data_IF_066355701567
#
_entry.id   IF_066355701567
#
_cell.length_a   1.000
_cell.length_b   1.000
_cell.length_c   1.000
_cell.angle_alpha   90.00
_cell.angle_beta   90.00
_cell.angle_gamma   90.00
#
_symmetry.space_group_name_H-M   'P 1'
#
loop_
_entity.id
_entity.type
_entity.pdbx_description
1 polymer ?
#
# COMPACT_ATOMS: atom_id res chain seq x y z
N UNK A 1 -0.18 22.95 11.21
CA UNK A 1 -0.77 22.05 10.63
C UNK A 1 -1.09 20.66 11.78
N UNK A 2 -2.30 19.91 11.83
CA UNK A 2 -2.43 19.24 12.80
C UNK A 2 -0.93 17.95 12.49
N UNK A 3 -0.45 17.38 13.50
CA UNK A 3 0.11 16.27 13.62
C UNK A 3 -0.44 15.11 12.47
N UNK A 4 -0.20 14.17 12.23
CA UNK A 4 -0.61 12.85 11.06
C UNK A 4 -1.13 12.14 12.14
N UNK A 5 -0.52 11.87 13.44
CA UNK A 5 -1.65 11.41 14.66
C UNK A 5 -2.92 11.69 14.75
N UNK A 6 -3.04 12.85 14.64
CA UNK A 6 -4.28 13.37 15.24
C UNK A 6 -5.26 12.32 13.91
N UNK A 7 -5.29 12.17 12.67
CA UNK A 7 -6.18 11.49 11.55
C UNK A 7 -6.29 10.07 12.11
N UNK A 8 -5.10 9.34 12.96
CA UNK A 8 -5.28 8.05 13.24
C UNK A 8 -6.02 8.00 15.09
N UNK A 9 -6.40 9.20 15.39
CA UNK A 9 -6.81 8.99 16.80
C UNK A 9 -8.24 7.76 16.69
N UNK A 10 -8.19 6.68 17.52
CA UNK A 10 -9.11 6.20 17.61
C UNK A 10 -10.83 7.27 17.56
N UNK A 11 -11.25 7.83 18.13
CA UNK A 11 -11.81 8.99 18.48
C UNK A 11 -12.62 9.33 17.34
N UNK A 12 -11.68 9.85 16.26
CA UNK A 12 -11.73 10.50 14.97
C UNK A 12 -12.21 9.57 14.17
N UNK A 13 -11.62 7.63 13.98
CA UNK A 13 -11.73 7.34 13.07
C UNK A 13 -13.29 6.82 13.45
N UNK A 14 -13.22 6.68 14.80
CA UNK A 14 -15.21 5.74 14.69
C UNK A 14 -16.17 6.74 14.66
N UNK A 15 -16.31 8.44 14.32
CA UNK A 15 -16.74 9.73 13.87
C UNK A 15 -17.20 9.43 12.77
N UNK A 16 -16.76 8.59 11.64
CA UNK A 16 -17.04 8.37 10.05
C UNK A 16 -17.80 6.89 10.42
N UNK A 17 -19.05 7.48 9.59
CA UNK A 17 -19.53 6.07 9.91
C UNK A 17 -19.17 5.10 8.85
N UNK A 18 -19.40 5.40 7.66
CA UNK A 18 -18.50 4.67 6.31
C UNK A 18 -16.89 4.23 5.83
N UNK A 19 -16.86 2.96 5.90
CA UNK A 19 -15.43 2.70 5.77
C UNK A 19 -14.43 3.49 4.62
N UNK A 20 -15.18 3.65 3.69
CA UNK A 20 -14.18 4.15 2.72
C UNK A 20 -14.40 5.13 2.95
N UNK A 21 -15.18 6.54 3.36
CA UNK A 21 -14.70 7.53 4.07
C UNK A 21 -13.71 7.48 5.02
N UNK A 22 -13.59 6.63 5.86
CA UNK A 22 -12.56 6.27 6.78
C UNK A 22 -11.24 6.28 6.31
N UNK A 23 -11.37 5.16 5.62
CA UNK A 23 -10.30 5.00 4.18
C UNK A 23 -9.62 6.13 3.46
N UNK A 24 -10.31 7.56 2.72
CA UNK A 24 -10.12 8.56 2.73
C UNK A 24 -9.84 9.07 3.43
N UNK A 25 -10.05 9.74 4.16
CA UNK A 25 -9.82 10.77 5.86
C UNK A 25 -8.58 10.03 5.88
N UNK A 26 -7.96 9.01 6.26
CA UNK A 26 -7.03 8.68 6.80
C UNK A 26 -5.77 8.75 6.01
N UNK A 27 -5.80 8.74 5.00
CA UNK A 27 -4.95 8.50 3.99
C UNK A 27 -4.59 10.02 3.02
N UNK A 28 -5.81 10.63 2.84
CA UNK A 28 -5.60 12.31 2.66
C UNK A 28 -5.23 12.92 3.55
N UNK A 29 -5.09 12.66 4.91
CA UNK A 29 -4.55 13.24 6.33
C UNK A 29 -3.09 13.21 6.11
N UNK A 30 -2.70 11.69 5.92
CA UNK A 30 -1.61 11.39 6.07
C UNK A 30 -0.74 11.97 4.64
N UNK A 31 -1.21 12.12 3.40
CA UNK A 31 -0.64 12.60 2.51
C UNK A 31 -0.27 14.24 2.56
N UNK A 32 -1.43 14.69 2.92
CA UNK A 32 -0.91 16.37 3.26
C UNK A 32 -0.10 16.47 4.55
N UNK A 33 0.30 15.80 4.94
CA UNK A 33 1.51 15.39 6.35
C UNK A 33 2.57 15.07 5.75
N UNK A 34 2.75 14.40 4.33
CA UNK A 34 3.60 13.94 3.76
C UNK A 34 4.98 14.77 3.19
N UNK A 35 5.28 15.40 3.45
CA UNK A 35 6.51 15.87 2.50
C UNK A 35 7.34 15.08 1.49
N UNK A 36 7.38 15.56 -0.13
CA UNK A 36 7.98 14.39 -1.07
C UNK A 36 9.04 13.61 -0.36
N UNK A 37 9.45 12.80 -0.48
CA UNK A 37 10.31 11.62 -0.01
C UNK A 37 11.10 11.26 -1.00
N UNK A 38 12.44 11.56 -1.24
CA UNK A 38 13.72 11.65 -1.83
C UNK A 38 13.79 9.83 -2.13
N UNK A 39 12.61 9.05 -2.19
CA UNK A 39 13.46 7.77 -2.81
C UNK A 39 13.23 8.13 -4.27
N UNK A 40 14.82 7.64 -4.81
CA UNK A 40 15.21 7.39 -6.07
C UNK A 40 14.72 6.01 -6.41
N UNK A 41 14.30 5.10 -7.25
CA UNK A 41 13.84 3.76 -7.54
C UNK A 41 14.20 3.71 -8.96
N UNK A 42 14.05 2.52 -9.25
CA UNK A 42 14.29 1.78 -11.08
C UNK A 42 13.57 2.16 -12.16
N UNK A 43 12.47 3.23 -11.89
CA UNK A 43 11.58 3.33 -13.06
C UNK A 43 11.97 4.58 -14.09
N UNK A 44 11.35 4.04 -14.71
CA UNK A 44 12.45 5.03 -16.40
C UNK A 44 11.65 6.61 -16.98
N UNK A 45 11.02 7.00 -16.23
CA UNK A 45 10.33 8.50 -16.50
C UNK A 45 11.20 9.59 -16.23
N UNK A 46 11.71 10.16 -17.13
CA UNK A 46 12.24 11.61 -16.89
C UNK A 46 11.79 12.63 -15.96
N UNK A 47 12.24 12.39 -15.01
CA UNK A 47 11.92 13.72 -13.50
C UNK A 47 12.48 15.44 -14.11
N UNK A 48 13.86 15.17 -13.68
CA UNK A 48 14.08 16.72 -14.22
C UNK A 48 15.83 16.94 -14.82
N UNK A 49 16.43 17.64 -15.37
CA UNK A 49 17.84 18.21 -15.67
C UNK A 49 18.33 18.58 -14.12
N UNK A 50 19.10 17.71 -13.51
CA UNK A 50 20.47 18.12 -12.51
C UNK A 50 21.67 18.72 -13.23
N UNK A 51 22.32 20.09 -12.59
CA UNK A 51 23.91 20.13 -13.27
C UNK A 51 24.54 18.77 -13.14
N UNK A 52 25.73 18.58 -13.99
CA UNK A 52 26.41 17.80 -13.56
C UNK A 52 27.52 18.16 -12.59
N UNK A 53 28.04 16.55 -11.46
CA UNK A 53 28.89 17.22 -10.08
C UNK A 53 29.70 15.93 -10.79
N UNK A 54 30.93 16.58 -10.56
CA UNK A 54 32.06 15.58 -10.41
C UNK A 54 31.81 14.02 -9.91
N UNK A 55 32.05 12.82 -10.63
CA UNK A 55 31.66 12.00 -10.01
C UNK A 55 30.45 11.01 -10.90
N UNK A 56 29.22 12.10 -11.15
CA UNK A 56 28.75 11.60 -12.06
C UNK A 56 28.54 10.54 -13.63
N UNK A 57 28.28 9.58 -13.71
CA UNK A 57 28.49 8.96 -14.93
C UNK A 57 27.96 9.63 -16.07
N UNK A 58 28.85 9.90 -16.56
CA UNK A 58 29.14 10.84 -18.13
C UNK A 58 27.98 9.96 -19.00
N UNK A 59 27.34 8.79 -19.45
CA UNK A 59 26.55 8.08 -19.60
C UNK A 59 25.05 9.32 -19.94
N UNK A 60 25.14 9.69 -18.59
CA UNK A 60 23.31 10.18 -17.80
C UNK A 60 23.27 11.66 -18.52
N UNK A 61 24.49 12.38 -19.20
CA UNK A 61 24.39 13.65 -19.73
C UNK A 61 23.55 14.28 -20.51
N UNK A 62 22.94 14.67 -20.69
CA UNK A 62 22.21 14.97 -21.97
C UNK A 62 23.02 15.88 -23.12
N UNK A 63 23.32 15.51 -23.85
CA UNK A 63 24.05 15.98 -25.13
C UNK A 63 23.41 17.00 -25.97
N UNK A 64 21.65 16.92 -25.79
CA UNK A 64 20.81 17.44 -26.73
C UNK A 64 20.93 19.00 -25.87
N UNK A 65 20.60 19.15 -24.88
CA UNK A 65 20.81 20.20 -23.34
C UNK A 65 21.96 20.57 -23.35
N UNK A 66 23.18 20.03 -23.58
CA UNK A 66 24.38 20.24 -23.86
C UNK A 66 24.45 21.37 -25.19
N UNK A 67 23.94 21.20 -26.16
CA UNK A 67 24.14 21.77 -27.37
C UNK A 67 23.58 23.10 -27.56
N UNK A 68 22.59 23.40 -26.65
CA UNK A 68 21.93 24.19 -26.50
C UNK A 68 22.25 25.27 -25.39
N UNK A 69 22.75 24.80 -24.55
CA UNK A 69 23.01 25.15 -23.24
C UNK A 69 24.49 25.61 -23.29
N UNK A 70 25.11 25.05 -23.49
CA UNK A 70 26.90 24.90 -23.22
C UNK A 70 27.34 24.86 -21.90
N UNK A 71 26.36 23.64 -20.96
CA UNK A 71 26.26 23.64 -19.99
C UNK A 71 26.08 22.04 -19.60
N UNK A 72 26.46 21.38 -18.85
CA UNK A 72 26.56 19.72 -18.84
C UNK A 72 25.53 19.63 -17.46
N UNK A 73 24.33 19.04 -18.06
CA UNK A 73 23.26 18.28 -17.53
C UNK A 73 22.76 16.56 -17.46
N UNK A 74 23.01 16.61 -15.83
CA UNK A 74 22.29 14.83 -16.60
C UNK A 74 21.00 14.44 -16.23
N UNK A 75 20.41 13.65 -16.96
CA UNK A 75 19.09 13.30 -16.54
C UNK A 75 18.81 12.46 -15.08
N UNK A 76 17.94 12.85 -14.69
CA UNK A 76 17.43 12.13 -13.53
C UNK A 76 16.09 11.39 -13.99
N UNK A 77 16.08 10.67 -12.73
CA UNK A 77 14.72 9.56 -13.47
C UNK A 77 14.19 8.98 -12.40
N UNK A 78 12.80 9.24 -12.28
CA UNK A 78 12.44 8.80 -11.01
C UNK A 78 11.97 7.39 -11.18
N UNK A 79 12.18 6.56 -10.73
CA UNK A 79 11.73 5.35 -9.96
C UNK A 79 10.18 5.09 -9.85
N UNK A 80 9.34 4.51 -10.63
CA UNK A 80 8.34 3.65 -10.28
C UNK A 80 8.55 2.62 -10.10
N UNK A 81 8.18 2.15 -8.53
CA UNK A 81 8.39 0.88 -8.06
C UNK A 81 6.85 0.19 -8.36
N UNK A 82 6.48 -1.07 -9.30
CA UNK A 82 5.80 -1.13 -9.11
C UNK A 82 5.21 -2.63 -7.96
N UNK A 83 5.11 -2.05 -6.73
CA UNK A 83 4.60 -3.14 -5.61
C UNK A 83 3.08 -3.56 -5.82
N UNK A 84 3.21 -5.48 -5.66
CA UNK A 84 2.33 -5.75 -5.38
C UNK A 84 2.12 -5.89 -3.83
N UNK A 85 0.68 -5.96 -3.76
CA UNK A 85 0.64 -5.34 -2.11
C UNK A 85 -0.25 -6.78 -1.57
N UNK A 86 -0.36 -7.25 -0.59
CA UNK A 86 -1.34 -8.70 -0.16
C UNK A 86 -1.77 -8.04 1.60
N UNK A 87 -2.79 -7.51 1.78
CA UNK A 87 -3.27 -7.29 2.75
C UNK A 87 -3.68 -8.78 3.60
N UNK A 88 -3.13 -9.58 4.45
CA UNK A 88 -3.56 -10.43 5.32
C UNK A 88 -3.95 -10.09 6.30
N UNK A 89 -5.68 -10.38 6.54
CA UNK A 89 -5.77 -10.30 7.80
C UNK A 89 -6.61 -11.06 8.42
N UNK A 90 -6.59 -11.65 9.92
CA UNK A 90 -6.48 -12.54 10.65
C UNK A 90 -8.20 -11.74 11.31
N UNK A 91 -9.08 -13.33 11.19
CA UNK A 91 -10.49 -13.19 11.44
C UNK A 91 -10.43 -13.61 12.77
N UNK A 92 -9.66 -14.36 13.40
CA UNK A 92 -9.92 -14.90 15.01
C UNK A 92 -10.70 -14.79 15.54
N UNK A 93 -11.57 -15.22 16.52
CA UNK A 93 -11.73 -14.33 18.35
C UNK A 93 -11.19 -13.63 18.67
N UNK A 94 -9.84 -13.35 19.01
CA UNK A 94 -8.94 -13.06 19.32
C UNK A 94 -8.36 -11.45 19.05
N UNK A 95 -9.16 -11.38 17.79
CA UNK A 95 -9.25 -9.88 16.96
C UNK A 95 -10.42 -9.23 17.48
N UNK A 96 -11.80 -9.61 18.27
CA UNK A 96 -12.70 -9.15 19.53
C UNK A 96 -11.88 -8.54 20.37
N UNK A 97 -10.85 -8.24 20.72
CA UNK A 97 -10.29 -7.96 22.13
C UNK A 97 -10.35 -6.39 22.24
N UNK A 98 -10.97 -5.94 22.84
CA UNK A 98 -10.37 -4.12 23.58
C UNK A 98 -9.87 -4.22 24.68
N UNK A 99 -9.00 -3.20 25.05
CA UNK A 99 -8.73 -2.20 26.10
C UNK A 99 -9.48 -0.73 26.44
N UNK A 100 -10.15 -0.85 27.46
CA UNK A 100 -10.76 0.39 27.98
C UNK A 100 -12.27 1.08 26.86
N UNK A 101 -12.72 -0.06 26.04
CA UNK A 101 -13.53 0.14 25.64
C UNK A 101 -13.75 1.27 23.89
N UNK A 102 -12.25 1.51 23.89
CA UNK A 102 -12.08 2.20 22.31
C UNK A 102 -12.34 1.02 21.06
N UNK A 103 -11.76 1.48 19.91
CA UNK A 103 -11.80 1.06 18.68
C UNK A 103 -11.04 -1.04 19.36
N UNK A 104 -11.77 -2.10 18.83
CA UNK A 104 -11.16 -3.31 18.86
C UNK A 104 -9.95 -3.45 17.72
N UNK A 105 -9.69 -4.93 18.28
CA UNK A 105 -7.98 -4.86 17.21
C UNK A 105 -8.78 -5.06 16.24
N UNK A 106 -10.17 -5.76 16.19
CA UNK A 106 -10.89 -5.65 14.57
C UNK A 106 -10.85 -4.69 13.99
N UNK A 107 -11.95 -3.45 14.16
CA UNK A 107 -12.02 -2.56 14.07
C UNK A 107 -10.73 -1.67 13.78
N UNK A 108 -9.80 -1.52 13.99
CA UNK A 108 -8.67 -0.71 13.82
C UNK A 108 -7.87 -1.21 12.74
N UNK A 109 -7.95 -3.24 12.28
CA UNK A 109 -7.37 -3.29 11.47
C UNK A 109 -7.94 -3.48 10.13
N UNK A 110 -9.61 -4.02 10.27
CA UNK A 110 -10.22 -3.29 8.78
C UNK A 110 -10.63 -1.85 8.60
N UNK A 111 -10.30 -0.74 9.55
CA UNK A 111 -9.79 0.81 8.93
C UNK A 111 -8.52 0.58 8.69
N UNK A 112 -6.87 0.29 8.91
CA UNK A 112 -6.14 0.29 8.28
C UNK A 112 -6.23 -0.52 7.04
N UNK A 113 -6.53 -1.93 6.59
CA UNK A 113 -6.30 -2.71 5.84
C UNK A 113 -7.21 -1.54 4.50
N UNK A 114 -8.39 -0.72 4.69
CA UNK A 114 -9.01 -0.10 3.66
C UNK A 114 -8.53 1.15 3.58
N UNK A 115 -7.57 1.78 4.64
CA UNK A 115 -7.18 2.77 4.38
C UNK A 115 -5.62 2.98 3.26
N UNK A 116 -4.98 1.21 3.78
CA UNK A 116 -4.14 1.15 2.67
C UNK A 116 -4.40 0.82 1.33
N UNK A 117 -5.41 -0.19 1.24
CA UNK A 117 -6.08 -0.60 -0.27
C UNK A 117 -6.44 0.77 -0.46
N UNK A 118 -6.67 1.67 -0.39
CA UNK A 118 -7.04 2.89 -0.83
C UNK A 118 -6.04 3.57 -1.27
N UNK A 119 -4.65 3.98 -0.21
CA UNK A 119 -3.52 4.45 -1.04
C UNK A 119 -3.24 4.05 -1.75
N UNK A 120 -2.58 2.42 -2.13
CA UNK A 120 -2.40 1.35 -3.21
C UNK A 120 -3.29 1.37 -4.09
N UNK A 121 -4.12 1.55 -3.98
CA UNK A 121 -5.14 1.78 -5.49
C UNK A 121 -5.11 3.37 -5.98
N UNK A 122 -4.74 4.05 -5.17
CA UNK A 122 -4.80 5.23 -5.34
C UNK A 122 -3.44 5.91 -6.18
N UNK A 123 -2.41 4.95 -5.67
CA UNK A 123 -1.04 5.04 -6.31
C UNK A 123 -1.08 4.06 -7.56
N UNK A 124 -1.81 3.70 -8.23
CA UNK A 124 -2.53 2.38 -9.42
C UNK A 124 -1.30 1.19 -8.91
N UNK A 125 -1.08 0.69 -7.52
CA UNK A 125 -0.21 0.14 -7.33
C UNK A 125 -1.12 -1.48 -6.90
N UNK A 126 -1.17 -2.72 -7.85
CA UNK A 126 -2.04 -3.89 -7.30
C UNK A 126 -2.04 -4.11 -5.85
N UNK A 127 -3.20 -3.93 -5.22
CA UNK A 127 -3.49 -4.97 -4.08
C UNK A 127 -4.41 -5.66 -3.96
N UNK A 128 -4.02 -7.11 -3.27
CA UNK A 128 -4.78 -8.30 -2.89
C UNK A 128 -5.44 -8.10 -1.74
N UNK A 129 -6.17 -9.35 -1.17
CA UNK A 129 -6.89 -8.84 0.06
C UNK A 129 -6.88 -10.93 0.61
N UNK A 130 -6.59 -11.12 1.36
CA UNK A 130 -6.21 -12.70 1.93
C UNK A 130 -6.67 -12.25 3.44
N UNK A 131 -8.50 -12.94 4.02
CA UNK A 131 -8.58 -13.28 5.16
C UNK A 131 -8.24 -14.35 5.40
N UNK A 132 -8.45 -14.47 7.08
CA UNK A 132 -8.22 -16.44 7.48
C UNK A 132 -8.67 -15.91 8.84
N UNK A 133 -9.00 -17.41 9.45
CA UNK A 133 -9.24 -17.66 10.78
C UNK A 133 -8.68 -19.06 11.02
N UNK A 134 -9.12 -19.97 11.03
CA UNK A 134 -8.21 -21.63 11.27
C UNK A 134 -8.10 -21.99 9.88
N UNK A 135 -8.30 -21.07 9.03
CA UNK A 135 -8.41 -21.34 7.54
C UNK A 135 -8.84 -20.15 6.57
N UNK A 136 -8.26 -20.39 5.32
CA UNK A 136 -8.11 -19.05 4.38
C UNK A 136 -9.74 -18.87 4.12
N UNK A 137 -10.55 -17.98 4.86
CA UNK A 137 -11.81 -17.36 4.19
C UNK A 137 -12.45 -16.97 3.39
N UNK A 138 -11.32 -15.95 2.53
CA UNK A 138 -11.88 -15.17 1.40
C UNK A 138 -10.75 -14.85 0.65
N UNK A 139 -10.13 -15.07 -0.59
CA UNK A 139 -8.77 -14.65 -1.02
C UNK A 139 -9.70 -13.34 -2.69
N UNK A 140 -8.88 -11.96 -2.27
CA UNK A 140 -9.14 -11.73 -4.05
C UNK A 140 -7.85 -11.32 -4.28
N UNK A 141 -7.70 -11.77 -5.53
CA UNK A 141 -6.25 -11.71 -5.83
C UNK A 141 -5.98 -9.81 -6.20
N UNK A 142 -4.42 -9.67 -6.54
CA UNK A 142 -3.79 -8.17 -6.30
C UNK A 142 -4.13 -7.69 -7.94
N UNK A 143 -4.65 -6.39 -7.64
CA UNK A 143 -5.59 -5.98 -8.99
C UNK A 143 -5.49 -4.17 -8.40
N UNK A 144 -5.13 -3.10 -9.54
CA UNK A 144 -5.07 -1.85 -9.56
C UNK A 144 -6.56 -1.04 -10.29
N UNK A 145 -7.18 -2.08 -10.21
CA UNK A 145 -8.85 -0.92 -10.45
C UNK A 145 -9.42 -0.18 -9.42
N UNK A 146 -9.85 0.53 -9.50
CA UNK A 146 -11.51 1.00 -8.38
C UNK A 146 -11.77 0.02 -8.23
N UNK A 147 -12.74 -0.77 -9.15
CA UNK A 147 -13.00 -1.71 -8.85
C UNK A 147 -12.93 -2.84 -7.47
N UNK A 148 -11.76 -2.41 -7.76
CA UNK A 148 -10.79 -4.13 -6.61
C UNK A 148 -10.98 -3.17 -5.55
N UNK A 149 -10.73 -2.00 -5.23
CA UNK A 149 -10.93 -1.42 -3.62
C UNK A 149 -12.03 -1.47 -3.47
N UNK A 150 -13.70 -1.38 -4.32
CA UNK A 150 -15.19 -1.61 -3.79
C UNK A 150 -15.36 -3.09 -3.17
N UNK A 151 -14.51 -4.23 -4.25
CA UNK A 151 -14.82 -5.67 -3.58
C UNK A 151 -14.36 -5.26 -2.44
N UNK A 152 -12.78 -5.08 -1.90
CA UNK A 152 -12.41 -4.96 -0.41
C UNK A 152 -13.19 -4.61 0.38
N UNK A 153 -13.27 -3.68 0.14
CA UNK A 153 -14.28 -2.70 1.49
C UNK A 153 -15.47 -3.62 1.22
N UNK A 154 -16.49 -3.96 1.16
CA UNK A 154 -17.54 -4.43 0.85
C UNK A 154 -17.47 -5.82 1.37
N UNK A 155 -16.11 -6.74 1.18
CA UNK A 155 -15.73 -8.19 2.17
C UNK A 155 -15.62 -7.39 3.74
N UNK A 156 -14.92 -6.36 3.79
CA UNK A 156 -13.82 -6.21 5.25
C UNK A 156 -15.67 -5.59 5.75
N UNK A 157 -16.16 -4.94 5.26
CA UNK A 157 -17.71 -4.28 6.19
C UNK A 157 -18.49 -5.70 6.69
N UNK A 158 -18.27 -7.16 6.07
CA UNK A 158 -19.11 -8.32 6.03
C UNK A 158 -18.05 -9.01 7.22
N UNK A 159 -16.98 -8.58 7.12
CA UNK A 159 -16.23 -9.73 7.58
C UNK A 159 -16.86 -9.52 9.50
N UNK A 160 -16.46 -10.81 10.44
CA UNK A 160 -16.42 -10.60 11.35
C UNK A 160 -15.36 -11.66 12.26
N UNK A 161 -15.21 -10.71 13.36
CA UNK A 161 -14.41 -11.96 14.17
C UNK A 161 -14.82 -13.58 15.10
N UNK A 162 -14.63 -14.46 14.50
CA UNK A 162 -14.87 -15.18 14.84
C UNK A 162 -13.71 -17.03 14.80
N UNK A 163 -14.26 -17.77 15.51
CA UNK A 163 -13.41 -19.07 15.53
C UNK A 163 -11.75 -18.79 15.60
N UNK A 164 -11.03 -19.83 15.95
CA UNK A 164 -9.96 -19.72 16.27
C UNK A 164 -8.74 -19.31 15.47
N UNK A 165 -7.55 -19.50 15.36
CA UNK A 165 -6.36 -18.79 14.67
C UNK A 165 -5.52 -19.75 14.73
N UNK A 166 -5.15 -20.07 13.53
CA UNK A 166 -3.67 -20.87 12.91
C UNK A 166 -3.26 -20.31 11.96
N UNK A 167 -2.23 -19.13 12.60
CA UNK A 167 -1.40 -18.47 12.10
C UNK A 167 -0.21 -19.30 10.81
N UNK A 168 0.29 -19.94 11.55
CA UNK A 168 1.74 -20.80 10.97
C UNK A 168 0.79 -21.81 9.79
N UNK A 169 0.35 -22.18 9.86
CA UNK A 169 -0.83 -23.36 8.55
C UNK A 169 -0.88 -21.95 7.37
N UNK A 170 -1.88 -21.42 8.08
CA UNK A 170 -2.68 -20.28 6.79
C UNK A 170 -1.41 -19.26 6.55
N UNK A 171 -0.55 -19.33 6.89
CA UNK A 171 0.70 -18.14 6.56
C UNK A 171 1.77 -18.85 5.20
N UNK A 172 1.86 -20.56 5.32
CA UNK A 172 2.38 -21.35 5.07
C UNK A 172 1.85 -21.65 3.47
N UNK A 173 0.65 -21.34 3.77
CA UNK A 173 -0.43 -21.27 2.27
C UNK A 173 -0.28 -20.27 1.38
N UNK A 174 -0.59 -19.21 2.26
CA UNK A 174 -0.50 -17.96 1.57
C UNK A 174 0.99 -17.80 0.76
N UNK A 175 2.12 -17.95 1.54
CA UNK A 175 3.19 -17.98 0.92
C UNK A 175 3.82 -19.11 -0.44
N UNK A 176 2.91 -20.13 -0.46
CA UNK A 176 3.41 -20.87 -1.38
C UNK A 176 2.29 -20.29 -2.41
N UNK A 177 1.08 -19.73 -2.11
CA UNK A 177 0.42 -19.29 -3.22
C UNK A 177 0.64 -18.13 -3.78
N UNK A 178 1.48 -17.82 -3.19
CA UNK A 178 2.64 -16.12 -3.73
C UNK A 178 3.66 -16.37 -4.51
N UNK A 179 4.52 -17.51 -3.97
CA UNK A 179 5.49 -17.94 -4.98
C UNK A 179 5.12 -18.75 -6.03
N UNK A 180 4.47 -20.05 -5.78
CA UNK A 180 3.64 -20.71 -7.11
C UNK A 180 3.48 -19.85 -8.20
N UNK A 181 2.75 -18.52 -8.19
CA UNK A 181 2.66 -17.58 -8.94
C UNK A 181 4.36 -16.83 -9.81
N UNK A 182 4.46 -16.25 -8.84
CA UNK A 182 6.19 -16.01 -9.29
C UNK A 182 7.58 -16.62 -10.23
N UNK A 183 6.54 -18.20 -10.07
CA UNK A 183 7.38 -19.22 -10.74
C UNK A 183 7.48 -19.52 -12.27
N UNK A 184 5.80 -19.29 -12.17
CA UNK A 184 5.14 -18.67 -13.90
C UNK A 184 6.01 -17.65 -14.42
N UNK A 185 6.37 -16.83 -14.16
CA UNK A 185 7.31 -15.55 -14.96
C UNK A 185 8.63 -15.54 -15.46
N UNK A 186 9.54 -16.35 -15.04
CA UNK A 186 10.20 -16.86 -15.83
C UNK A 186 10.36 -17.16 -17.10
N UNK A 187 10.39 -16.09 -17.99
CA UNK A 187 10.91 -16.55 -19.55
C UNK A 187 11.96 -17.64 -19.33
N UNK A 188 11.67 -18.82 -20.22
CA UNK A 188 12.52 -19.63 -20.78
C UNK A 188 13.49 -18.87 -22.13
#
# INVERSE_FOLDING_TARGET
>A
MPAVEEYLKPEVVRSVARLDLRARFIVEGFLSGLHASPFHGFSVEFSEHRRYAQGDDPKLIDWLVYAKTDRFYVKQYQAETNITGYLVMDLSESMAYTFRQELTKFDYCICLAAALAYLMIHQQDPVGLITFDESIRASLPARSKRTQLANMLALLAKAKPAGLTEIGANLSRICLLYTSDAADDTPC
#
